data_IF_130065883812
#
_entry.id   IF_130065883812
#
_cell.length_a   1.000
_cell.length_b   1.000
_cell.length_c   1.000
_cell.angle_alpha   90.00
_cell.angle_beta   90.00
_cell.angle_gamma   90.00
#
_symmetry.space_group_name_H-M   'P 1'
#
loop_
_entity.id
_entity.type
_entity.pdbx_description
1 polymer ?
#
# COMPACT_ATOMS: atom_id res chain seq x y z
N UNK A 1 -1.04 7.43 22.93
CA UNK A 1 -1.48 8.33 21.53
C UNK A 1 -0.92 7.23 20.70
N UNK A 2 -1.45 7.43 19.66
CA UNK A 2 -1.35 6.09 17.86
C UNK A 2 -0.35 6.69 17.28
N UNK A 3 0.80 7.78 17.48
CA UNK A 3 1.45 8.23 16.98
C UNK A 3 2.62 6.78 15.90
N UNK A 4 2.84 6.12 16.27
CA UNK A 4 2.97 5.08 15.81
C UNK A 4 2.69 4.51 14.64
N UNK A 5 1.31 4.22 14.78
CA UNK A 5 0.46 3.86 13.57
C UNK A 5 0.11 4.68 12.92
N UNK A 6 0.02 6.14 12.94
CA UNK A 6 -0.21 7.00 11.93
C UNK A 6 0.93 7.04 11.06
N UNK A 7 2.65 7.28 11.51
CA UNK A 7 3.80 7.32 10.97
C UNK A 7 3.64 6.01 10.06
N UNK A 8 3.40 4.97 10.58
CA UNK A 8 3.52 3.77 9.84
C UNK A 8 2.32 3.30 8.55
N UNK A 9 1.37 3.96 8.94
CA UNK A 9 0.06 4.36 7.41
C UNK A 9 0.22 5.02 6.33
N UNK A 10 0.79 6.38 6.85
CA UNK A 10 1.59 7.13 6.03
C UNK A 10 3.35 6.71 5.17
N UNK A 11 4.09 6.32 6.33
CA UNK A 11 5.50 5.46 5.34
C UNK A 11 4.80 4.50 4.62
N UNK A 12 4.17 3.67 4.35
CA UNK A 12 3.21 2.39 3.69
C UNK A 12 2.79 2.89 2.18
N UNK A 13 2.00 4.41 2.61
CA UNK A 13 1.20 4.93 1.71
C UNK A 13 2.16 5.32 0.96
N UNK A 14 3.36 6.22 1.26
CA UNK A 14 4.58 7.01 0.45
C UNK A 14 5.01 5.78 -0.10
N UNK A 15 5.20 4.45 0.30
CA UNK A 15 5.96 3.73 -0.37
C UNK A 15 5.17 3.10 -1.48
N UNK A 16 4.04 2.59 -1.33
CA UNK A 16 2.93 2.61 -2.47
C UNK A 16 2.74 3.62 -3.89
N UNK A 17 2.64 4.30 -3.42
CA UNK A 17 2.51 6.02 -4.06
C UNK A 17 4.08 5.57 -5.17
N UNK A 18 4.95 6.03 -3.94
CA UNK A 18 6.45 5.93 -5.02
C UNK A 18 6.44 4.31 -6.16
N UNK A 19 6.06 3.58 -5.31
CA UNK A 19 5.91 2.22 -6.43
C UNK A 19 5.57 2.46 -7.48
N UNK A 20 3.82 2.59 -7.39
CA UNK A 20 2.67 2.87 -8.56
C UNK A 20 3.86 4.25 -9.64
N UNK A 21 4.56 4.81 -9.17
CA UNK A 21 5.10 6.03 -10.09
C UNK A 21 6.46 5.16 -11.02
N UNK A 22 6.77 4.48 -10.14
CA UNK A 22 8.01 3.63 -10.62
C UNK A 22 7.41 2.84 -11.71
N UNK A 23 6.56 2.29 -11.37
CA UNK A 23 5.75 1.14 -12.17
C UNK A 23 5.06 2.01 -13.63
N UNK A 24 4.47 3.26 -13.57
CA UNK A 24 4.30 4.15 -14.10
C UNK A 24 5.28 4.20 -15.19
N UNK A 25 6.30 4.68 -14.47
CA UNK A 25 7.61 5.14 -15.31
C UNK A 25 8.25 4.13 -16.15
N UNK A 26 8.09 2.64 -15.52
CA UNK A 26 8.48 1.63 -16.16
C UNK A 26 7.66 0.91 -17.49
N UNK A 27 6.40 1.95 -17.78
CA UNK A 27 5.29 1.10 -18.46
C UNK A 27 5.11 0.09 -17.90
N UNK A 28 4.90 -0.18 -16.63
CA UNK A 28 4.56 -1.78 -16.13
C UNK A 28 2.44 -1.26 -16.18
N UNK A 29 2.33 -0.21 -15.55
CA UNK A 29 1.06 0.12 -15.30
C UNK A 29 0.17 0.64 -16.98
N UNK A 30 0.99 0.96 -17.79
CA UNK A 30 0.72 1.18 -19.20
C UNK A 30 1.14 0.33 -20.62
N UNK A 31 2.00 -0.12 -20.71
CA UNK A 31 2.22 -1.04 -22.08
C UNK A 31 2.88 -2.10 -21.68
N UNK A 32 3.50 -2.47 -20.39
CA UNK A 32 4.00 -3.76 -20.07
C UNK A 32 2.75 -4.32 -19.36
N UNK A 33 1.89 -4.87 -19.56
CA UNK A 33 0.92 -4.75 -18.58
C UNK A 33 0.95 -6.61 -17.91
N UNK A 34 1.45 -7.53 -18.37
CA UNK A 34 1.76 -8.63 -17.73
C UNK A 34 3.40 -8.35 -16.58
N UNK A 35 4.02 -7.69 -16.96
CA UNK A 35 5.03 -7.21 -16.08
C UNK A 35 4.33 -6.94 -14.63
N UNK A 36 3.59 -5.82 -14.90
CA UNK A 36 2.58 -5.00 -13.86
C UNK A 36 2.03 -5.67 -13.19
N UNK A 37 0.99 -6.96 -13.82
CA UNK A 37 0.77 -7.89 -12.68
C UNK A 37 1.44 -8.33 -11.61
N UNK A 38 2.44 -9.21 -12.26
CA UNK A 38 3.57 -9.20 -11.24
C UNK A 38 4.23 -8.44 -10.01
N UNK A 39 4.74 -7.35 -10.67
CA UNK A 39 5.20 -6.47 -9.50
C UNK A 39 4.48 -5.69 -8.91
N UNK A 40 2.78 -5.73 -9.61
CA UNK A 40 1.85 -5.29 -8.33
C UNK A 40 1.63 -6.05 -7.41
N UNK A 41 2.35 -7.09 -7.01
CA UNK A 41 2.32 -8.24 -5.81
C UNK A 41 2.94 -7.64 -5.06
N UNK A 42 4.38 -7.11 -5.51
CA UNK A 42 5.26 -6.57 -4.99
C UNK A 42 4.99 -6.25 -3.62
N UNK A 43 3.68 -4.41 -3.65
CA UNK A 43 3.43 -3.98 -3.29
C UNK A 43 2.61 -4.21 -2.15
N UNK A 44 2.39 -5.26 -2.12
CA UNK A 44 1.27 -6.01 -0.84
C UNK A 44 2.36 -6.79 0.10
N UNK A 45 3.11 -7.22 -0.41
CA UNK A 45 4.56 -7.56 0.60
C UNK A 45 4.91 -6.64 1.27
N UNK A 46 5.66 -5.26 0.31
CA UNK A 46 6.04 -4.39 1.45
C UNK A 46 5.33 -3.76 2.53
N UNK A 47 3.55 -3.82 2.29
CA UNK A 47 2.53 -3.47 3.06
C UNK A 47 2.47 -4.49 4.11
N UNK A 48 2.62 -5.64 3.83
CA UNK A 48 2.69 -6.38 5.17
C UNK A 48 4.13 -5.99 6.10
N UNK A 49 5.29 -5.92 4.88
CA UNK A 49 6.32 -5.31 6.13
C UNK A 49 5.86 -4.36 7.11
N UNK A 50 5.57 -2.85 6.40
CA UNK A 50 5.03 -2.35 7.57
C UNK A 50 3.97 -2.61 8.57
N UNK A 51 3.42 -3.32 8.02
CA UNK A 51 2.20 -3.83 9.72
C UNK A 51 3.34 -4.92 10.46
N UNK A 52 4.30 -5.49 9.84
CA UNK A 52 5.01 -6.15 11.12
C UNK A 52 5.89 -5.37 11.75
N UNK A 53 6.48 -4.16 10.87
CA UNK A 53 7.33 -3.01 11.81
C UNK A 53 6.30 -2.21 12.64
N UNK A 54 5.13 -1.50 12.36
CA UNK A 54 4.34 -1.28 12.90
C UNK A 54 4.32 -1.74 14.71
N UNK A 55 4.14 -2.87 14.69
CA UNK A 55 3.62 -4.04 15.62
C UNK A 55 4.71 -4.33 16.54
N UNK A 56 5.78 -4.29 16.15
CA UNK A 56 7.38 -4.21 16.32
C UNK A 56 7.75 -3.15 17.19
N UNK A 57 7.42 -1.85 16.65
CA UNK A 57 7.58 -0.94 17.27
C UNK A 57 6.54 -0.72 18.42
N UNK A 58 6.04 -0.49 18.35
CA UNK A 58 4.45 -0.94 18.95
C UNK A 58 4.52 -1.80 20.53
N UNK A 59 5.09 -3.06 20.19
CA UNK A 59 6.17 -3.54 21.09
C UNK A 59 7.02 -3.08 21.70
N UNK A 60 8.25 -2.35 21.22
CA UNK A 60 8.84 -1.91 21.95
C UNK A 60 8.37 -0.63 22.47
N UNK A 61 7.59 0.14 22.12
CA UNK A 61 7.28 1.46 22.85
C UNK A 61 6.98 0.98 24.54
N UNK A 62 6.27 -0.53 24.66
CA UNK A 62 5.28 -0.99 25.91
C UNK A 62 6.22 -1.62 26.69
N UNK A 63 7.87 -1.64 26.35
CA UNK A 63 8.52 -2.32 27.05
C UNK A 63 8.37 -4.08 26.78
N UNK A 64 8.14 -4.18 25.89
CA UNK A 64 8.35 -5.76 25.51
C UNK A 64 6.74 -6.65 25.39
N UNK A 65 5.86 -5.24 25.93
CA UNK A 65 4.58 -6.42 26.16
C UNK A 65 3.44 -5.88 25.55
N UNK A 66 3.18 -6.57 24.62
CA UNK A 66 1.99 -5.30 23.58
C UNK A 66 0.60 -6.67 23.86
N UNK A 67 -0.38 -6.34 24.39
CA UNK A 67 -1.38 -7.56 24.44
C UNK A 67 -2.06 -7.54 22.98
N UNK A 68 -2.87 -8.51 22.62
CA UNK A 68 -3.72 -8.69 21.38
C UNK A 68 -4.66 -7.34 21.27
N UNK A 69 -5.09 -6.95 22.15
CA UNK A 69 -6.54 -5.72 21.80
C UNK A 69 -5.35 -4.31 21.20
N UNK A 70 -3.87 -4.33 21.92
CA UNK A 70 -3.49 -2.73 21.37
C UNK A 70 -2.73 -3.48 19.90
N UNK A 71 -2.17 -4.79 19.43
CA UNK A 71 -1.82 -5.26 18.57
C UNK A 71 -3.11 -4.61 17.19
N UNK A 72 -4.44 -5.24 17.98
CA UNK A 72 -5.04 -4.79 16.96
C UNK A 72 -5.54 -3.36 16.15
N UNK A 73 -5.49 -2.44 18.03
CA UNK A 73 -6.07 -1.48 17.77
C UNK A 73 -5.21 -0.53 16.93
N UNK A 74 -3.50 -1.18 16.82
CA UNK A 74 -2.60 -0.58 16.07
C UNK A 74 -2.41 -0.90 14.49
N UNK A 75 -2.83 -1.59 14.07
CA UNK A 75 -3.05 -2.98 13.04
C UNK A 75 -4.10 -2.27 12.34
N UNK A 76 -5.11 -2.04 12.98
CA UNK A 76 -6.17 -0.72 12.49
C UNK A 76 -6.14 0.04 11.60
N UNK A 77 -5.42 1.23 13.09
CA UNK A 77 -5.27 2.10 12.68
C UNK A 77 -4.72 2.70 11.02
N UNK A 78 -3.68 1.93 11.68
CA UNK A 78 -2.55 2.16 10.45
C UNK A 78 -2.69 1.48 9.06
N UNK A 79 -4.11 0.91 8.75
CA UNK A 79 -4.83 -0.01 7.40
C UNK A 79 -5.75 1.18 7.04
N UNK A 80 -6.29 2.00 8.10
CA UNK A 80 -7.35 2.93 7.84
C UNK A 80 -6.74 4.22 7.39
N UNK A 81 -5.28 4.49 8.03
CA UNK A 81 -4.57 5.46 7.26
C UNK A 81 -3.75 5.32 6.19
N UNK A 82 -3.18 4.32 6.01
CA UNK A 82 -3.26 3.46 4.65
C UNK A 82 -4.13 3.61 3.36
N UNK A 83 -5.30 2.89 3.63
CA UNK A 83 -6.43 2.73 2.58
C UNK A 83 -6.88 4.28 2.27
N UNK A 84 -7.33 5.13 3.59
CA UNK A 84 -7.33 6.43 2.99
C UNK A 84 -6.44 7.34 1.59
N UNK A 85 -5.53 7.11 1.99
CA UNK A 85 -4.06 7.70 1.12
C UNK A 85 -4.03 7.11 0.24
N UNK A 86 -4.15 5.78 0.12
CA UNK A 86 -3.91 4.79 -1.38
C UNK A 86 -5.11 5.23 -1.82
N UNK A 87 -6.17 5.34 -1.50
CA UNK A 87 -7.49 5.14 -2.49
C UNK A 87 -7.56 6.87 -2.99
N UNK A 88 -7.10 7.82 -2.26
CA UNK A 88 -7.04 9.27 -2.69
C UNK A 88 -6.27 9.76 -4.28
N UNK A 89 -5.17 8.23 -3.48
CA UNK A 89 -3.61 8.59 -4.55
C UNK A 89 -4.44 7.88 -5.53
N UNK A 90 -5.08 6.34 -5.76
CA UNK A 90 -5.31 5.73 -7.10
C UNK A 90 -6.38 6.40 -7.79
N UNK A 91 -7.34 7.28 -7.00
CA UNK A 91 -8.34 8.07 -7.56
C UNK A 91 -7.67 9.59 -8.43
N UNK A 92 -6.61 9.82 -7.81
CA UNK A 92 -5.60 11.21 -8.97
C UNK A 92 -5.13 10.48 -9.56
N UNK A 93 -4.58 9.61 -9.76
CA UNK A 93 -3.63 8.65 -10.13
C UNK A 93 -4.66 8.45 -11.72
N UNK A 94 -5.71 7.67 -11.90
CA UNK A 94 -6.50 7.23 -12.63
C UNK A 94 -7.14 8.25 -13.58
N UNK A 95 -7.39 9.33 -12.65
CA UNK A 95 -7.90 10.70 -13.74
C UNK A 95 -6.67 11.01 -14.59
N UNK A 96 -5.86 11.74 -13.92
CA UNK A 96 -4.28 12.68 -14.37
C UNK A 96 -3.20 11.85 -14.77
N UNK A 97 -3.52 10.70 -14.77
CA UNK A 97 -1.65 9.72 -15.19
C UNK A 97 -1.88 8.74 -16.15
N UNK A 98 -3.38 7.84 -15.68
CA UNK A 98 -3.17 7.19 -16.38
C UNK A 98 -4.67 6.88 -16.71
N UNK A 99 -5.56 7.26 -16.96
CA UNK A 99 -7.15 6.85 -17.82
C UNK A 99 -7.83 5.68 -18.21
N UNK A 100 -7.01 4.98 -18.72
CA UNK A 100 -7.00 3.56 -19.28
C UNK A 100 -6.77 2.11 -18.53
N UNK A 101 -6.15 2.92 -17.24
CA UNK A 101 -5.72 1.91 -16.05
C UNK A 101 -6.74 0.58 -16.05
N UNK A 102 -8.14 0.74 -15.74
CA UNK A 102 -9.02 0.13 -15.61
C UNK A 102 -9.43 -0.69 -16.60
N UNK A 103 -9.42 -0.08 -18.11
CA UNK A 103 -9.78 -0.88 -19.00
C UNK A 103 -8.87 -1.74 -19.60
N UNK A 104 -7.24 -1.46 -19.48
CA UNK A 104 -6.49 -2.12 -19.37
C UNK A 104 -6.29 -3.69 -18.25
N UNK A 105 -6.76 -3.25 -17.49
CA UNK A 105 -6.35 -4.39 -16.41
C UNK A 105 -7.94 -5.04 -16.33
N UNK A 106 -9.53 -4.82 -16.92
CA UNK A 106 -10.00 -5.87 -17.35
C UNK A 106 -9.65 -6.93 -18.36
N UNK A 107 -9.03 -6.23 -19.25
CA UNK A 107 -8.99 -6.91 -20.51
C UNK A 107 -7.49 -8.05 -20.36
N UNK A 108 -6.86 -7.38 -19.49
CA UNK A 108 -6.10 -8.53 -18.84
C UNK A 108 -6.81 -9.92 -18.17
N UNK A 109 -8.20 -9.97 -17.86
CA UNK A 109 -8.97 -10.64 -17.07
C UNK A 109 -9.59 -11.27 -17.41
N UNK A 110 -10.24 -11.10 -19.04
CA UNK A 110 -10.56 -11.63 -20.24
C UNK A 110 -9.69 -12.41 -20.96
N UNK A 111 -8.82 -12.16 -21.08
CA UNK A 111 -7.83 -13.06 -22.26
C UNK A 111 -7.33 -14.27 -21.11
N UNK A 112 -7.43 -14.65 -20.09
CA UNK A 112 -7.42 -15.48 -19.26
C UNK A 112 -8.29 -16.94 -19.33
#
# INVERSE_FOLDING_TARGET
MNTISIKYGIAASLAFIIWVLIEHALGFNTTKLKMGEITRLASVFVFYLFIIICIWRKKQSTNGHLSFAQGMEAGTIMVIIYGMITAVWLAVYQHFMNPSLFENMMLMTEEK
#
